data_IF_390568848894
#
_entry.id   IF_390568848894
#
_cell.length_a   1.000
_cell.length_b   1.000
_cell.length_c   1.000
_cell.angle_alpha   90.00
_cell.angle_beta   90.00
_cell.angle_gamma   90.00
#
_symmetry.space_group_name_H-M   'P 1'
#
loop_
_entity.id
_entity.type
_entity.pdbx_description
1 polymer ?
#
# COMPACT_ATOMS: atom_id res chain seq x y z
N UNK A 1 89.61 19.82 -7.50
CA UNK A 1 88.38 20.68 -7.76
C UNK A 1 87.53 19.52 -8.07
N UNK A 2 86.10 20.35 -7.10
CA UNK A 2 85.09 19.21 -7.73
C UNK A 2 84.37 18.03 -7.72
N UNK A 3 84.09 17.78 -6.95
CA UNK A 3 83.13 16.56 -6.73
C UNK A 3 81.84 17.01 -6.91
N UNK A 4 81.08 16.37 -8.26
CA UNK A 4 80.17 16.18 -7.94
C UNK A 4 78.90 15.21 -7.60
N UNK A 5 78.67 15.96 -6.75
CA UNK A 5 77.51 14.58 -5.89
C UNK A 5 76.47 14.71 -6.63
N UNK A 6 76.08 13.55 -7.13
CA UNK A 6 74.47 13.09 -7.74
C UNK A 6 74.06 13.09 -6.59
N UNK A 7 72.75 13.75 -6.00
CA UNK A 7 71.49 13.88 -5.37
C UNK A 7 70.22 12.73 -6.09
N UNK A 8 70.66 11.79 -5.97
CA UNK A 8 69.58 10.96 -6.32
C UNK A 8 68.25 11.56 -5.39
N UNK A 9 66.96 11.81 -5.68
CA UNK A 9 66.09 12.60 -5.74
C UNK A 9 65.20 11.72 -5.28
N UNK A 10 64.62 11.22 -3.94
CA UNK A 10 63.90 9.85 -3.31
C UNK A 10 62.63 10.43 -3.67
N UNK A 11 61.94 10.08 -4.43
CA UNK A 11 60.50 10.11 -4.96
C UNK A 11 59.37 9.41 -3.97
N UNK A 12 59.08 10.44 -2.83
CA UNK A 12 57.74 10.03 -2.18
C UNK A 12 56.34 10.21 -2.90
N UNK A 13 55.93 8.67 -3.01
CA UNK A 13 54.20 8.88 -3.84
C UNK A 13 53.46 7.38 -3.59
N UNK A 14 54.10 6.40 -2.77
CA UNK A 14 53.69 5.73 -2.40
C UNK A 14 52.97 4.30 -1.66
N UNK A 15 52.96 5.60 -0.70
CA UNK A 15 52.15 5.51 0.61
C UNK A 15 50.88 5.54 1.17
N UNK A 16 50.23 6.99 0.38
CA UNK A 16 48.81 7.63 0.36
C UNK A 16 47.85 6.23 -0.12
N UNK A 17 47.88 5.77 -1.28
CA UNK A 17 46.88 4.63 -2.35
C UNK A 17 46.49 3.67 -1.30
N UNK A 18 47.32 3.03 -0.87
CA UNK A 18 47.61 1.75 0.09
C UNK A 18 46.21 2.08 1.33
N UNK A 19 46.35 2.81 2.15
CA UNK A 19 45.32 3.66 3.26
C UNK A 19 44.46 4.09 2.65
N UNK A 20 44.15 4.65 1.24
CA UNK A 20 42.86 4.95 1.14
C UNK A 20 41.71 3.68 0.21
N UNK A 21 42.78 2.52 -0.29
CA UNK A 21 42.45 1.63 -0.63
C UNK A 21 41.60 0.60 0.68
N UNK A 22 42.83 0.40 1.37
CA UNK A 22 42.13 -0.08 2.61
C UNK A 22 40.27 0.83 3.31
N UNK A 23 40.45 2.14 3.27
CA UNK A 23 39.23 2.33 3.95
C UNK A 23 38.37 2.38 2.59
N UNK A 24 38.28 2.10 1.47
CA UNK A 24 37.61 1.97 0.14
C UNK A 24 36.84 0.29 0.53
N UNK A 25 37.98 -0.38 1.29
CA UNK A 25 37.22 -1.26 1.41
C UNK A 25 36.68 -2.11 2.75
N UNK A 26 36.89 -1.15 3.27
CA UNK A 26 36.07 -1.28 4.45
C UNK A 26 34.43 -0.70 4.15
N UNK A 27 34.90 0.52 3.83
CA UNK A 27 33.55 1.29 2.86
C UNK A 27 32.19 0.22 2.31
N UNK A 28 33.05 -0.72 1.16
CA UNK A 28 32.17 -1.48 0.59
C UNK A 28 31.86 -2.71 1.25
N UNK A 29 32.44 -3.24 2.18
CA UNK A 29 32.14 -4.50 2.87
C UNK A 29 31.25 -3.92 3.61
N UNK A 30 31.07 -2.96 4.16
CA UNK A 30 29.84 -2.82 5.02
C UNK A 30 28.74 -2.09 4.25
N UNK A 31 28.67 -1.47 3.08
CA UNK A 31 27.38 -1.26 2.36
C UNK A 31 27.24 -3.23 1.24
N UNK A 32 27.97 -3.38 1.19
CA UNK A 32 27.41 -5.10 0.30
C UNK A 32 26.72 -6.18 1.92
N UNK A 33 27.19 -5.91 3.24
CA UNK A 33 26.72 -6.56 4.30
C UNK A 33 25.50 -6.28 4.62
N UNK A 34 25.30 -4.63 4.45
CA UNK A 34 23.74 -4.09 4.75
C UNK A 34 22.90 -4.69 3.27
N UNK A 35 23.38 -4.14 2.22
CA UNK A 35 22.79 -4.71 1.13
C UNK A 35 22.30 -6.43 0.98
N UNK A 36 23.15 -7.12 0.88
CA UNK A 36 22.85 -8.31 1.81
C UNK A 36 22.11 -8.39 2.91
N UNK A 37 21.83 -7.78 4.04
CA UNK A 37 21.03 -7.83 4.94
C UNK A 37 19.57 -7.66 4.39
N UNK A 38 19.53 -6.80 3.82
CA UNK A 38 18.25 -5.92 3.61
C UNK A 38 17.87 -7.36 2.26
N UNK A 39 18.67 -7.65 1.13
CA UNK A 39 18.14 -8.14 0.45
C UNK A 39 17.65 -9.69 1.04
N UNK A 40 18.21 -10.28 2.10
CA UNK A 40 17.82 -11.75 2.67
C UNK A 40 16.57 -11.43 3.58
N UNK A 41 16.70 -10.27 4.38
CA UNK A 41 15.73 -10.59 5.39
C UNK A 41 14.18 -9.91 5.12
N UNK A 42 13.87 -9.17 3.28
CA UNK A 42 12.90 -8.71 2.70
C UNK A 42 12.95 -10.00 1.67
N UNK A 43 13.69 -11.05 1.61
CA UNK A 43 13.78 -12.04 -0.01
C UNK A 43 13.54 -10.93 -0.79
N UNK A 44 13.99 -10.42 -1.34
CA UNK A 44 14.57 -9.95 -2.49
C UNK A 44 15.43 -10.69 -3.54
N UNK A 45 15.05 -10.77 -4.90
CA UNK A 45 15.61 -10.71 -6.22
C UNK A 45 15.83 -12.87 -5.67
N UNK A 46 14.84 -13.07 -4.54
CA UNK A 46 15.18 -14.66 -4.03
C UNK A 46 14.72 -15.57 -5.15
N UNK A 47 13.97 -15.13 -6.78
CA UNK A 47 13.86 -15.79 -7.72
C UNK A 47 15.29 -16.33 -7.97
N UNK A 48 14.86 -17.38 -8.71
CA UNK A 48 15.52 -18.69 -9.48
C UNK A 48 17.66 -18.41 -8.93
N UNK A 49 17.46 -18.53 -7.76
CA UNK A 49 18.91 -18.13 -6.62
C UNK A 49 19.65 -17.19 -6.94
N UNK A 50 18.80 -15.87 -7.50
CA UNK A 50 19.75 -14.63 -8.10
C UNK A 50 20.56 -14.21 -7.08
N UNK A 51 19.75 -13.66 -5.55
CA UNK A 51 20.22 -13.38 -4.51
C UNK A 51 21.81 -14.16 -4.12
N UNK A 52 21.67 -15.48 -4.33
CA UNK A 52 22.91 -16.58 -3.97
C UNK A 52 24.12 -15.74 -4.61
N UNK A 53 23.98 -15.67 -6.52
CA UNK A 53 24.49 -15.44 -7.62
C UNK A 53 24.96 -13.63 -7.23
N UNK A 54 24.33 -13.08 -6.70
CA UNK A 54 24.45 -11.49 -6.64
C UNK A 54 25.43 -11.90 -5.01
N UNK A 55 24.99 -12.28 -3.92
CA UNK A 55 26.36 -12.91 -2.82
C UNK A 55 28.11 -13.18 -3.29
N UNK A 56 27.73 -14.36 -4.25
CA UNK A 56 28.81 -14.54 -4.53
C UNK A 56 30.09 -13.81 -5.55
N UNK A 57 28.72 -12.53 -6.34
CA UNK A 57 29.73 -11.86 -7.22
C UNK A 57 30.27 -10.57 -6.19
N UNK A 58 29.75 -10.35 -5.35
CA UNK A 58 30.02 -9.01 -3.86
C UNK A 58 31.40 -9.66 -3.30
N UNK A 59 31.43 -10.89 -2.90
CA UNK A 59 32.49 -11.79 -2.13
C UNK A 59 33.39 -11.71 -3.28
N UNK A 60 33.58 -12.31 -4.29
CA UNK A 60 34.67 -12.35 -5.18
C UNK A 60 35.55 -10.97 -5.50
N UNK A 61 34.22 -9.97 -5.81
CA UNK A 61 34.99 -8.37 -5.44
C UNK A 61 35.74 -7.90 -4.39
N UNK A 62 35.21 -8.36 -3.49
CA UNK A 62 35.94 -8.67 -2.21
C UNK A 62 37.23 -9.09 -1.97
N UNK A 63 37.02 -10.30 -2.08
CA UNK A 63 38.60 -11.01 -2.21
C UNK A 63 39.47 -10.55 -3.11
N UNK A 64 39.28 -10.40 -4.49
CA UNK A 64 39.91 -9.62 -5.25
C UNK A 64 40.41 -8.61 -5.23
N UNK A 65 39.86 -7.50 -4.29
CA UNK A 65 40.16 -5.98 -4.25
C UNK A 65 41.58 -6.60 -3.12
N UNK A 66 41.39 -7.73 -1.67
CA UNK A 66 42.04 -7.86 -0.59
C UNK A 66 43.31 -7.75 -1.45
N UNK A 67 43.34 -9.09 -2.09
CA UNK A 67 44.59 -9.78 -3.00
C UNK A 67 45.46 -8.64 -3.46
N UNK A 68 44.61 -7.60 -4.78
CA UNK A 68 45.19 -7.17 -5.35
C UNK A 68 46.15 -5.83 -4.26
N UNK A 69 45.63 -5.35 -3.35
CA UNK A 69 46.54 -4.42 -2.66
C UNK A 69 47.48 -5.18 -1.53
N UNK A 70 47.40 -6.90 -0.71
CA UNK A 70 48.24 -7.70 -0.65
C UNK A 70 49.42 -7.50 -1.51
N UNK A 71 49.08 -8.08 -2.60
CA UNK A 71 50.22 -7.79 -3.44
C UNK A 71 50.94 -6.77 -4.25
N UNK A 72 50.53 -5.55 -3.63
CA UNK A 72 50.35 -4.13 -4.31
C UNK A 72 50.53 -3.74 -5.33
N UNK A 73 49.15 -4.54 -6.22
CA UNK A 73 49.25 -4.63 -8.00
C UNK A 73 48.26 -3.43 -8.73
N UNK A 74 49.18 -2.75 -9.26
CA UNK A 74 47.87 -1.98 -9.80
C UNK A 74 46.89 -1.09 -8.51
N UNK A 75 47.35 -0.66 -7.55
CA UNK A 75 46.37 0.24 -6.70
C UNK A 75 45.29 1.18 -7.27
N UNK A 76 45.19 1.65 -8.69
CA UNK A 76 44.49 2.23 -9.40
C UNK A 76 43.58 1.84 -9.84
N UNK A 77 43.88 0.62 -9.83
CA UNK A 77 42.67 -0.06 -10.81
C UNK A 77 41.78 -0.35 -9.27
N UNK A 78 42.48 -1.20 -8.26
CA UNK A 78 41.50 -1.20 -7.31
C UNK A 78 40.79 -0.33 -7.05
N UNK A 79 41.25 0.93 -6.55
CA UNK A 79 40.34 2.31 -6.36
C UNK A 79 38.99 2.30 -7.07
N UNK A 80 39.28 2.28 -8.65
CA UNK A 80 38.14 2.41 -9.31
C UNK A 80 37.09 1.25 -8.90
N UNK A 81 37.58 0.16 -8.98
CA UNK A 81 36.94 -1.21 -8.68
C UNK A 81 35.92 -1.07 -7.07
N UNK A 82 36.30 -0.64 -6.51
CA UNK A 82 35.76 -0.08 -5.23
C UNK A 82 35.50 0.82 -5.24
N UNK A 83 35.30 1.86 -5.89
CA UNK A 83 34.19 3.09 -6.08
C UNK A 83 33.25 2.30 -6.99
N UNK A 84 33.27 1.69 -7.68
CA UNK A 84 31.99 1.16 -8.91
C UNK A 84 31.27 0.48 -7.84
N UNK A 85 31.99 -0.74 -7.61
CA UNK A 85 31.34 -1.24 -6.30
C UNK A 85 30.52 -0.71 -5.15
N UNK A 86 30.99 0.06 -4.72
CA UNK A 86 30.72 0.69 -3.66
C UNK A 86 29.10 1.80 -4.23
N UNK A 87 29.39 2.36 -5.35
CA UNK A 87 28.33 3.18 -6.01
C UNK A 87 27.21 2.10 -6.46
N UNK A 88 27.24 0.87 -6.76
CA UNK A 88 26.07 -0.19 -7.49
C UNK A 88 25.58 -0.42 -6.03
N UNK A 89 26.23 -1.11 -4.56
CA UNK A 89 25.91 -1.08 -3.90
C UNK A 89 25.06 -0.13 -3.06
N UNK A 90 25.36 0.99 -2.91
CA UNK A 90 24.50 1.90 -2.62
C UNK A 90 23.07 2.25 -3.78
N UNK A 91 23.25 2.30 -4.80
CA UNK A 91 21.99 2.05 -5.58
C UNK A 91 21.43 0.98 -5.18
N UNK A 92 22.00 -0.45 -4.97
CA UNK A 92 21.05 -0.98 -4.87
C UNK A 92 20.31 -1.31 -3.15
N UNK A 93 20.81 -0.89 -2.48
CA UNK A 93 20.13 -0.54 -0.56
C UNK A 93 19.31 0.70 -1.09
N UNK A 94 19.48 1.96 -2.02
CA UNK A 94 18.45 2.47 -2.23
C UNK A 94 17.06 1.65 -2.87
N UNK A 95 17.48 1.39 -3.79
CA UNK A 95 16.01 0.77 -4.53
C UNK A 95 15.54 -0.70 -3.96
N UNK A 96 16.35 -1.27 -3.11
CA UNK A 96 15.46 -1.83 -1.76
C UNK A 96 14.83 -1.11 -0.69
N UNK A 97 15.18 0.18 -0.34
CA UNK A 97 14.15 1.09 0.61
C UNK A 97 13.16 1.44 -0.20
N UNK A 98 13.56 1.98 -1.15
CA UNK A 98 12.35 2.47 -2.27
C UNK A 98 11.32 1.84 -2.33
N UNK A 99 11.32 0.64 -2.28
CA UNK A 99 10.45 -0.87 -2.67
C UNK A 99 9.61 -1.32 -1.03
N UNK A 100 10.31 -1.23 -0.11
CA UNK A 100 10.24 -1.86 1.37
C UNK A 100 9.15 -0.23 1.26
N UNK A 101 9.71 0.84 1.64
CA UNK A 101 9.01 2.22 1.90
C UNK A 101 7.31 1.78 0.55
N UNK A 102 7.47 1.91 -0.23
CA UNK A 102 6.37 1.73 -1.59
C UNK A 102 5.79 0.53 -0.48
N UNK A 103 6.27 -0.19 -0.36
CA UNK A 103 4.74 -1.68 -0.25
C UNK A 103 4.72 -1.34 1.36
N UNK A 104 5.10 -0.45 2.74
CA UNK A 104 4.65 -0.45 3.50
C UNK A 104 3.80 0.77 3.49
N UNK A 105 3.38 1.88 2.57
CA UNK A 105 2.49 2.23 2.53
C UNK A 105 1.41 1.93 1.89
N UNK A 106 1.51 1.01 0.74
CA UNK A 106 0.08 -0.34 0.61
C UNK A 106 0.16 -0.56 1.58
N UNK A 107 0.26 -1.42 2.12
CA UNK A 107 -0.13 -2.27 3.79
C UNK A 107 -0.48 -1.38 4.51
N UNK A 108 -0.23 -0.12 4.82
CA UNK A 108 -0.80 0.85 5.77
C UNK A 108 -2.17 1.86 5.13
N UNK A 109 -2.34 1.67 3.81
CA UNK A 109 -3.10 1.94 3.42
C UNK A 109 -4.54 0.91 2.80
N UNK A 110 -3.91 -0.55 3.38
CA UNK A 110 -4.94 -1.83 2.75
C UNK A 110 -5.46 -1.97 3.83
N UNK A 111 -4.68 -1.86 5.01
CA UNK A 111 -5.35 -2.07 6.77
C UNK A 111 -6.13 -1.78 7.38
N UNK A 112 -6.88 -0.43 6.56
CA UNK A 112 -7.72 0.02 7.03
C UNK A 112 -8.78 -0.07 5.47
N UNK A 113 -10.23 -0.11 5.93
CA UNK A 113 -11.39 0.02 5.08
C UNK A 113 -12.17 1.30 5.46
N UNK A 114 -12.02 2.11 4.84
CA UNK A 114 -13.04 3.83 4.92
C UNK A 114 -14.39 3.71 4.37
N UNK A 115 -15.27 3.96 5.28
CA UNK A 115 -16.50 3.76 5.16
C UNK A 115 -16.48 5.26 5.06
N UNK A 116 -17.06 5.71 3.82
CA UNK A 116 -17.69 7.69 4.30
C UNK A 116 -19.23 7.56 4.09
N UNK A 117 -19.28 7.64 5.63
CA UNK A 117 -20.84 8.33 5.94
C UNK A 117 -21.85 9.84 5.95
N UNK A 118 -22.46 10.06 5.29
CA UNK A 118 -23.29 11.35 4.85
C UNK A 118 -24.37 11.57 5.58
N UNK A 119 -24.43 12.81 5.63
CA UNK A 119 -26.28 13.34 6.29
C UNK A 119 -26.34 14.18 4.62
N UNK A 120 -27.58 13.48 3.71
CA UNK A 120 -27.52 14.37 3.05
C UNK A 120 -29.43 15.20 2.73
N UNK A 121 -29.55 15.73 2.03
CA UNK A 121 -31.01 16.85 2.18
C UNK A 121 -31.02 17.06 0.45
N UNK A 122 -32.39 17.01 -0.45
CA UNK A 122 -32.31 17.37 -1.33
C UNK A 122 -32.00 18.35 -1.82
N UNK A 123 -31.35 18.71 -3.10
CA UNK A 123 -30.33 19.74 -3.65
C UNK A 123 -30.95 21.15 -3.70
N UNK A 124 -32.35 21.42 -3.99
CA UNK A 124 -33.40 22.67 -3.82
C UNK A 124 -33.47 22.79 -2.52
N UNK A 125 -33.28 22.22 -1.78
CA UNK A 125 -33.40 22.16 -0.17
C UNK A 125 -32.42 23.63 0.68
N UNK A 126 -33.23 24.24 1.26
CA UNK A 126 -32.47 25.69 2.28
C UNK A 126 -31.95 25.32 3.15
N UNK A 127 -31.80 24.01 3.61
CA UNK A 127 -31.24 23.59 4.74
C UNK A 127 -29.76 23.26 4.56
N UNK A 128 -28.63 24.29 5.23
CA UNK A 128 -27.39 24.23 4.88
C UNK A 128 -26.08 23.32 5.78
N UNK A 129 -26.98 23.11 6.79
CA UNK A 129 -26.38 22.52 7.94
C UNK A 129 -27.22 21.65 8.91
N UNK A 130 -26.46 20.38 9.37
CA UNK A 130 -27.16 19.62 10.42
C UNK A 130 -27.51 20.31 11.79
N UNK A 131 -27.40 21.44 12.38
CA UNK A 131 -28.46 22.27 13.61
C UNK A 131 -29.65 22.93 12.71
N UNK A 132 -30.04 22.91 11.64
CA UNK A 132 -31.57 23.06 10.87
C UNK A 132 -32.53 21.94 10.89
N UNK A 133 -31.79 20.60 11.19
CA UNK A 133 -32.91 19.49 10.78
C UNK A 133 -32.93 18.60 12.92
N UNK A 134 -33.83 18.27 12.71
CA UNK A 134 -33.87 17.31 13.98
C UNK A 134 -33.98 16.01 14.06
N UNK A 135 -34.30 15.29 12.76
CA UNK A 135 -34.22 13.89 12.83
C UNK A 135 -33.53 13.76 11.05
N UNK A 136 -33.16 12.57 11.01
CA UNK A 136 -32.49 11.76 9.89
C UNK A 136 -33.50 10.25 9.61
N UNK A 137 -33.78 10.20 8.40
CA UNK A 137 -34.09 8.63 7.94
C UNK A 137 -32.53 7.89 7.77
N UNK A 138 -32.54 6.76 8.58
CA UNK A 138 -31.43 5.69 8.16
C UNK A 138 -31.81 4.23 8.08
N UNK A 139 -31.56 3.03 7.46
CA UNK A 139 -31.90 2.06 8.09
C UNK A 139 -30.98 1.26 9.11
N UNK A 140 -31.17 1.32 9.99
CA UNK A 140 -30.62 1.03 11.53
C UNK A 140 -30.29 -0.78 11.55
N UNK A 141 -31.26 -1.31 10.87
CA UNK A 141 -31.36 -2.77 10.81
C UNK A 141 -30.59 -3.53 10.23
N UNK A 142 -30.11 -2.66 9.21
CA UNK A 142 -28.62 -3.21 7.96
C UNK A 142 -27.32 -2.41 8.59
N UNK A 143 -27.26 -1.24 9.12
CA UNK A 143 -26.07 -0.73 8.69
C UNK A 143 -25.84 0.20 10.36
N UNK A 144 -26.55 -0.51 11.22
CA UNK A 144 -26.44 -0.01 12.59
C UNK A 144 -25.16 0.39 13.04
N UNK A 145 -23.85 0.04 13.34
CA UNK A 145 -22.91 0.20 13.71
C UNK A 145 -22.08 1.81 12.63
N UNK A 146 -22.30 1.63 11.78
CA UNK A 146 -21.79 3.04 10.71
C UNK A 146 -22.65 3.83 11.22
N UNK A 147 -24.27 3.95 11.18
CA UNK A 147 -25.02 4.62 11.25
C UNK A 147 -24.54 5.24 13.06
N UNK A 148 -24.57 4.29 13.73
CA UNK A 148 -23.80 5.09 15.08
C UNK A 148 -22.86 5.81 15.49
N UNK A 149 -21.98 5.45 14.76
CA UNK A 149 -20.42 5.85 14.54
C UNK A 149 -20.55 7.60 14.08
N UNK A 150 -21.30 7.46 12.81
CA UNK A 150 -21.66 8.78 12.38
C UNK A 150 -22.39 9.76 13.35
N UNK A 151 -23.56 9.19 13.92
CA UNK A 151 -24.29 10.09 14.67
C UNK A 151 -23.54 10.04 16.18
N UNK A 152 -22.67 9.45 16.55
CA UNK A 152 -21.84 9.43 17.20
C UNK A 152 -20.46 11.02 17.59
N UNK A 153 -20.17 10.76 16.08
CA UNK A 153 -19.02 11.98 15.76
C UNK A 153 -19.71 13.07 15.46
N UNK A 154 -21.06 12.72 14.77
CA UNK A 154 -22.02 13.95 14.83
C UNK A 154 -22.22 15.00 16.36
N UNK A 155 -22.53 14.09 17.24
CA UNK A 155 -22.71 15.07 18.52
C UNK A 155 -21.59 15.43 18.89
N UNK A 156 -20.04 14.65 18.97
CA UNK A 156 -19.19 15.45 19.39
C UNK A 156 -18.64 16.76 18.62
N UNK A 157 -18.64 16.70 17.43
CA UNK A 157 -18.25 17.71 16.21
C UNK A 157 -19.20 18.79 16.48
N UNK A 158 -20.28 18.71 16.24
CA UNK A 158 -21.36 19.77 15.93
C UNK A 158 -22.33 20.08 17.12
N UNK A 159 -22.01 19.59 17.93
CA UNK A 159 -23.04 19.24 19.46
C UNK A 159 -24.40 19.64 18.66
N UNK A 160 -25.06 18.74 17.91
CA UNK A 160 -25.64 18.80 17.92
C UNK A 160 -26.82 17.11 17.83
N UNK A 161 -27.66 16.54 18.78
CA UNK A 161 -28.45 15.88 18.96
C UNK A 161 -29.68 15.50 17.58
N UNK A 162 -29.82 15.04 16.56
CA UNK A 162 -30.36 14.57 15.74
C UNK A 162 -30.76 13.16 15.79
N UNK A 163 -32.38 12.90 16.18
CA UNK A 163 -32.81 11.98 16.14
C UNK A 163 -32.54 10.95 14.71
N UNK A 164 -32.70 9.44 14.86
CA UNK A 164 -32.52 8.80 13.91
C UNK A 164 -34.17 7.83 13.73
N UNK A 165 -34.90 8.32 12.66
CA UNK A 165 -36.28 7.41 12.25
C UNK A 165 -35.56 6.56 11.47
N UNK A 166 -36.09 4.94 11.31
CA UNK A 166 -35.31 3.81 11.15
C UNK A 166 -36.46 3.59 9.89
N UNK A 167 -36.13 3.17 8.67
CA UNK A 167 -36.73 2.58 7.66
C UNK A 167 -36.13 1.41 7.43
N UNK A 168 -37.17 1.03 6.20
CA UNK A 168 -35.86 -0.68 5.75
C UNK A 168 -35.05 -0.79 4.79
N UNK A 169 -34.38 0.61 4.31
CA UNK A 169 -33.48 0.67 3.37
C UNK A 169 -33.13 2.04 3.10
N UNK A 170 -31.98 2.00 2.34
CA UNK A 170 -31.44 3.85 2.14
C UNK A 170 -32.14 4.33 0.92
N UNK A 171 -32.45 2.62 -0.16
CA UNK A 171 -33.67 3.31 -0.96
C UNK A 171 -34.77 3.93 -0.97
N UNK A 172 -35.62 3.24 1.12
CA UNK A 172 -36.54 3.58 1.36
C UNK A 172 -36.60 5.40 1.67
N UNK A 173 -35.02 5.57 2.35
CA UNK A 173 -34.83 6.72 3.01
C UNK A 173 -34.87 7.58 1.40
N UNK A 174 -34.05 7.11 0.75
CA UNK A 174 -33.64 8.30 -0.90
C UNK A 174 -35.46 8.66 -1.16
N UNK A 175 -36.37 7.50 -1.36
CA UNK A 175 -37.87 7.63 -2.10
C UNK A 175 -38.74 8.55 -1.08
N UNK A 176 -38.55 8.72 0.29
CA UNK A 176 -39.01 9.27 1.21
C UNK A 176 -38.49 11.03 1.27
N UNK A 177 -37.23 11.28 0.81
CA UNK A 177 -36.42 12.64 1.03
C UNK A 177 -36.98 13.05 -0.72
N UNK A 178 -36.82 12.56 -1.54
CA UNK A 178 -37.54 12.38 -3.16
C UNK A 178 -38.64 12.94 -2.98
N UNK A 179 -39.97 12.39 -2.14
CA UNK A 179 -41.42 12.71 -1.94
C UNK A 179 -41.06 14.10 -0.95
N UNK A 180 -40.54 14.44 -0.33
CA UNK A 180 -40.65 15.65 0.74
C UNK A 180 -41.00 15.00 2.23
N UNK A 181 -41.51 13.36 2.12
CA UNK A 181 -41.60 13.40 3.83
C UNK A 181 -40.76 12.97 4.75
N UNK A 182 -39.75 13.38 4.23
CA UNK A 182 -38.19 13.63 5.07
C UNK A 182 -37.56 14.30 4.58
N UNK A 183 -36.90 15.05 5.77
CA UNK A 183 -35.89 16.56 5.10
C UNK A 183 -34.47 15.99 5.16
N UNK A 184 -34.01 15.21 5.46
CA UNK A 184 -32.54 14.60 5.79
C UNK A 184 -32.69 13.18 5.53
N UNK A 185 -31.50 12.63 5.24
CA UNK A 185 -31.16 11.17 5.28
C UNK A 185 -29.65 10.74 5.84
N UNK A 186 -29.57 9.61 6.09
CA UNK A 186 -27.85 8.93 6.36
C UNK A 186 -27.53 8.21 4.97
N UNK A 187 -26.84 8.79 4.40
CA UNK A 187 -26.05 8.00 2.86
C UNK A 187 -25.14 7.20 3.10
N UNK A 188 -24.59 5.94 3.35
CA UNK A 188 -23.53 5.26 3.24
C UNK A 188 -22.61 5.61 1.42
N UNK A 189 -21.52 5.61 1.30
CA UNK A 189 -20.76 5.59 0.80
C UNK A 189 -20.86 3.73 0.05
N UNK A 190 -21.05 2.80 0.66
CA UNK A 190 -20.92 1.25 0.18
C UNK A 190 -22.39 1.31 -0.83
N UNK A 191 -23.45 1.93 -0.16
CA UNK A 191 -24.53 2.15 -0.46
C UNK A 191 -25.28 3.09 -2.07
N UNK A 192 -24.27 3.78 -1.89
CA UNK A 192 -24.14 5.13 -3.05
C UNK A 192 -24.36 4.44 -4.44
N UNK A 193 -23.54 3.35 -4.82
CA UNK A 193 -23.73 2.75 -6.09
C UNK A 193 -25.00 2.01 -6.17
N UNK A 194 -25.58 1.33 -5.25
CA UNK A 194 -26.80 1.16 -5.31
C UNK A 194 -28.15 1.65 -5.76
N UNK A 195 -28.07 2.87 -5.03
CA UNK A 195 -28.96 4.03 -5.51
C UNK A 195 -28.61 4.12 -6.94
N UNK A 196 -27.08 4.39 -7.61
CA UNK A 196 -26.80 4.84 -8.53
C UNK A 196 -27.77 4.31 -9.58
N UNK A 197 -27.60 2.64 -9.13
CA UNK A 197 -28.64 1.63 -9.74
C UNK A 197 -30.12 1.91 -9.98
N UNK A 198 -30.59 2.71 -9.13
CA UNK A 198 -32.02 2.54 -9.58
C UNK A 198 -32.63 4.38 -9.83
N UNK A 199 -31.56 5.36 -10.15
CA UNK A 199 -31.55 6.47 -9.96
C UNK A 199 -30.24 7.00 -10.22
N UNK A 200 -30.02 7.03 -11.91
CA UNK A 200 -28.38 7.38 -12.37
C UNK A 200 -27.94 9.03 -12.31
N UNK A 201 -29.04 9.75 -11.85
CA UNK A 201 -29.03 11.30 -11.38
C UNK A 201 -29.21 11.36 -9.94
N UNK A 202 -28.78 10.30 -8.75
CA UNK A 202 -29.35 10.10 -7.40
C UNK A 202 -28.05 11.16 -7.12
N UNK A 203 -26.98 11.32 -7.25
CA UNK A 203 -25.77 12.32 -6.88
C UNK A 203 -26.78 13.89 -7.11
N UNK A 204 -26.73 14.05 -7.88
CA UNK A 204 -27.01 14.99 -8.88
C UNK A 204 -28.22 16.16 -7.87
N UNK A 205 -29.19 15.25 -7.13
CA UNK A 205 -30.28 15.83 -6.76
C UNK A 205 -29.89 15.31 -5.44
N UNK A 206 -28.78 15.65 -5.03
CA UNK A 206 -28.14 15.61 -3.44
C UNK A 206 -27.56 16.53 -2.94
N UNK A 207 -27.52 17.10 -1.58
CA UNK A 207 -26.69 17.92 -1.45
C UNK A 207 -25.93 17.54 -0.42
N UNK A 208 -24.84 17.30 0.21
CA UNK A 208 -24.09 16.49 1.46
C UNK A 208 -24.13 18.05 2.42
N UNK A 209 -24.52 17.95 3.80
CA UNK A 209 -24.71 18.71 4.63
C UNK A 209 -23.31 18.35 5.91
N UNK A 210 -23.29 17.27 6.11
CA UNK A 210 -22.38 16.70 6.98
C UNK A 210 -21.40 15.12 6.40
N UNK A 211 -20.20 14.71 6.45
CA UNK A 211 -19.45 13.75 6.36
C UNK A 211 -18.90 13.10 7.22
N UNK A 212 -18.45 12.02 7.42
CA UNK A 212 -18.29 11.06 8.38
C UNK A 212 -17.50 10.56 8.24
N UNK A 213 -15.72 10.26 7.86
CA UNK A 213 -15.69 8.66 7.67
C UNK A 213 -15.00 8.05 8.62
N UNK A 214 -15.44 6.70 8.65
CA UNK A 214 -14.86 5.32 9.70
C UNK A 214 -14.00 4.60 9.31
N UNK A 215 -12.91 4.71 9.80
CA UNK A 215 -12.23 3.71 9.73
C UNK A 215 -11.99 3.06 10.57
N UNK A 216 -12.25 1.61 9.58
CA UNK A 216 -12.28 -0.11 10.11
C UNK A 216 -10.49 -0.70 9.75
N UNK A 217 -10.52 -1.28 10.88
CA UNK A 217 -9.21 -1.81 10.72
C UNK A 217 -9.21 -3.26 10.26
N UNK A 218 -9.07 -3.36 9.04
CA UNK A 218 -9.10 -5.04 8.24
C UNK A 218 -8.29 -5.99 9.04
N UNK A 219 -8.79 -6.56 10.17
CA UNK A 219 -8.30 -7.30 10.63
C UNK A 219 -7.96 -9.03 10.26
N UNK A 220 -8.46 -9.24 8.79
CA UNK A 220 -7.97 -10.62 8.53
C UNK A 220 -6.70 -10.72 7.87
N UNK A 221 -6.23 -11.11 8.35
CA UNK A 221 -4.58 -11.65 7.62
C UNK A 221 -4.95 -12.96 6.93
N UNK A 222 -4.85 -13.05 6.05
CA UNK A 222 -5.02 -14.57 5.00
C UNK A 222 -4.06 -15.15 6.00
N UNK A 223 -4.74 -16.50 5.93
CA UNK A 223 -4.27 -17.47 6.99
C UNK A 223 -2.73 -18.29 6.10
N UNK A 224 -1.34 -18.41 6.48
CA UNK A 224 -0.65 -18.85 5.27
C UNK A 224 -0.69 -20.60 5.62
N UNK A 225 -1.31 -20.19 3.84
CA UNK A 225 -1.77 -21.93 3.23
C UNK A 225 -0.33 -22.08 3.02
N UNK A 226 0.49 -22.62 3.74
CA UNK A 226 1.29 -23.81 3.21
C UNK A 226 0.75 -24.66 2.12
N UNK A 227 -0.01 -24.65 1.37
CA UNK A 227 -0.48 -25.66 0.32
C UNK A 227 0.54 -24.96 -0.90
N UNK A 228 0.70 -26.16 -1.85
CA UNK A 228 1.40 -25.70 -3.10
C UNK A 228 -0.46 -25.68 -4.07
N UNK A 229 -0.95 -25.94 -3.52
CA UNK A 229 -2.49 -25.59 -4.05
C UNK A 229 -3.13 -24.35 -3.32
N UNK A 230 -3.25 -23.39 -3.96
CA UNK A 230 -4.38 -22.10 -3.02
C UNK A 230 -5.22 -21.29 -4.26
N UNK A 231 -5.97 -20.73 -3.73
CA UNK A 231 -6.89 -19.70 -4.43
C UNK A 231 -6.65 -18.18 -4.09
N UNK A 232 -6.64 -17.45 -5.12
CA UNK A 232 -6.76 -16.06 -4.82
C UNK A 232 -8.02 -15.41 -5.34
N UNK A 233 -8.50 -14.61 -4.46
CA UNK A 233 -9.56 -13.81 -5.27
C UNK A 233 -8.83 -12.13 -5.72
N UNK A 234 -9.10 -11.82 -6.83
CA UNK A 234 -8.86 -10.65 -7.52
C UNK A 234 -10.24 -10.01 -7.61
N UNK A 235 -10.52 -9.11 -6.84
CA UNK A 235 -11.14 -7.69 -7.26
C UNK A 235 -10.97 -6.85 -7.52
N UNK A 236 -11.46 -6.06 -8.91
CA UNK A 236 -11.38 -4.94 -8.89
C UNK A 236 -12.55 -4.13 -8.74
N UNK A 237 -12.10 -3.03 -8.07
CA UNK A 237 -13.13 -1.76 -7.37
C UNK A 237 -13.20 -1.26 -8.58
N UNK A 238 -14.49 -0.55 -8.55
CA UNK A 238 -14.64 0.58 -9.58
C UNK A 238 -14.88 1.85 -9.12
N UNK A 239 -13.63 2.32 -8.63
CA UNK A 239 -13.51 3.72 -7.98
C UNK A 239 -11.74 4.27 -8.55
N UNK A 240 -12.00 5.74 -8.93
CA UNK A 240 -10.61 6.45 -8.55
C UNK A 240 -10.45 6.86 -7.16
N UNK A 241 -8.93 7.30 -6.64
CA UNK A 241 -8.85 7.33 -5.41
C UNK A 241 -8.30 6.56 -4.99
N UNK A 242 -8.22 6.94 -3.57
CA UNK A 242 -7.29 5.92 -2.57
C UNK A 242 -7.83 4.20 -2.43
N UNK A 243 -7.03 3.31 -2.37
CA UNK A 243 -7.65 1.81 -2.11
C UNK A 243 -8.35 1.47 -1.49
N UNK A 244 -8.15 1.96 0.23
CA UNK A 244 -9.40 1.92 1.35
C UNK A 244 -10.56 2.77 1.04
N UNK A 245 -11.05 2.50 -0.49
CA UNK A 245 -12.44 3.38 -0.67
C UNK A 245 -12.89 1.94 -1.40
N UNK A 246 -14.25 2.26 -0.21
CA UNK A 246 -15.00 0.92 -0.43
C UNK A 246 -16.34 1.12 -1.76
N UNK A 247 -16.05 0.26 -2.73
CA UNK A 247 -17.01 0.78 -3.71
C UNK A 247 -17.73 -0.92 -4.21
N UNK A 248 -18.60 -0.59 -5.44
CA UNK A 248 -18.26 -2.31 -6.12
C UNK A 248 -17.22 -2.80 -6.87
N UNK A 249 -17.28 -4.34 -6.71
CA UNK A 249 -16.24 -4.81 -7.07
C UNK A 249 -16.49 -5.46 -8.87
N UNK A 250 -16.23 -4.81 -9.75
CA UNK A 250 -16.83 -5.06 -11.23
C UNK A 250 -16.08 -6.20 -12.06
N UNK A 251 -14.80 -6.64 -11.43
CA UNK A 251 -14.02 -7.87 -11.49
C UNK A 251 -14.10 -8.43 -10.85
N UNK A 252 -14.57 -9.76 -10.54
CA UNK A 252 -14.39 -10.81 -9.34
C UNK A 252 -13.68 -12.20 -10.29
N UNK A 253 -12.52 -12.58 -10.17
CA UNK A 253 -12.08 -13.37 -10.88
C UNK A 253 -11.12 -14.33 -8.83
N UNK A 254 -11.41 -15.82 -9.47
CA UNK A 254 -10.55 -16.62 -8.87
C UNK A 254 -9.91 -17.29 -9.70
N UNK A 255 -8.37 -16.70 -9.22
CA UNK A 255 -7.29 -17.26 -9.73
C UNK A 255 -6.86 -18.92 -8.71
N UNK A 256 -6.82 -19.85 -9.31
CA UNK A 256 -6.83 -21.14 -8.68
C UNK A 256 -5.30 -21.38 -9.48
N UNK A 257 -4.05 -21.35 -8.16
CA UNK A 257 -2.62 -21.75 -8.85
C UNK A 257 -2.46 -22.85 -8.48
N UNK A 258 -1.74 -24.20 -9.15
CA UNK A 258 -1.27 -25.31 -8.33
C UNK A 258 0.47 -25.25 -8.87
N UNK A 259 1.38 -24.64 -7.99
CA UNK A 259 2.78 -25.00 -8.23
C UNK A 259 3.39 -26.50 -8.11
N UNK A 260 2.43 -27.97 -8.39
CA UNK A 260 2.76 -28.91 -8.27
C UNK A 260 3.13 -29.39 -9.95
N UNK A 261 1.94 -28.70 -10.73
CA UNK A 261 1.80 -28.76 -11.85
C UNK A 261 2.05 -27.61 -13.15
N UNK A 262 2.37 -26.27 -12.16
CA UNK A 262 2.76 -25.27 -12.96
C UNK A 262 1.34 -24.57 -13.90
N UNK A 263 0.47 -24.95 -13.18
CA UNK A 263 -1.10 -24.65 -13.94
C UNK A 263 -1.19 -23.75 -12.85
N UNK A 264 -2.36 -22.86 -13.86
CA UNK A 264 -3.13 -21.86 -13.31
C UNK A 264 -4.80 -21.62 -14.11
N UNK A 265 -5.66 -21.72 -13.18
CA UNK A 265 -6.99 -21.59 -13.96
C UNK A 265 -7.53 -20.09 -13.40
N UNK A 266 -7.69 -19.65 -14.71
CA UNK A 266 -9.00 -18.17 -14.08
C UNK A 266 -10.19 -18.58 -14.47
N UNK A 267 -11.12 -18.50 -13.17
CA UNK A 267 -12.84 -18.55 -13.20
C UNK A 267 -13.15 -16.64 -13.09
N UNK A 268 -13.76 -16.52 -13.86
CA UNK A 268 -14.20 -15.09 -14.20
C UNK A 268 -15.74 -15.70 -13.50
N UNK A 269 -16.34 -14.81 -12.69
CA UNK A 269 -17.37 -14.82 -12.09
C UNK A 269 -17.84 -13.44 -12.68
N UNK A 270 -19.49 -13.69 -13.73
CA UNK A 270 -19.75 -11.90 -14.20
C UNK A 270 -20.03 -11.05 -13.40
N UNK A 271 -20.16 -9.57 -13.38
CA UNK A 271 -20.49 -8.72 -12.60
C UNK A 271 -22.02 -9.13 -12.04
N UNK A 272 -22.73 -9.24 -13.34
CA UNK A 272 -24.22 -9.26 -12.94
C UNK A 272 -24.83 -10.92 -12.60
N UNK A 273 -23.63 -11.66 -12.71
CA UNK A 273 -23.96 -13.15 -12.11
C UNK A 273 -25.46 -12.90 -10.91
N UNK A 274 -26.43 -13.50 -10.91
CA UNK A 274 -27.36 -13.72 -10.06
C UNK A 274 -26.92 -15.29 -9.12
N UNK A 275 -26.80 -14.31 -8.07
CA UNK A 275 -25.93 -15.43 -6.85
C UNK A 275 -26.50 -14.72 -5.23
N UNK A 276 -26.46 -15.78 -4.41
CA UNK A 276 -26.79 -15.66 -2.87
C UNK A 276 -25.39 -14.83 -3.03
N UNK A 277 -25.81 -13.51 -2.22
CA UNK A 277 -24.73 -12.30 -1.55
C UNK A 277 -24.67 -13.16 -0.18
N UNK A 278 -23.40 -13.79 -0.27
CA UNK A 278 -23.04 -13.98 1.50
C UNK A 278 -22.62 -12.21 1.82
N UNK A 279 -23.48 -12.45 3.07
CA UNK A 279 -22.90 -11.11 4.11
C UNK A 279 -21.85 -11.61 4.69
N UNK A 280 -20.50 -10.92 4.89
CA UNK A 280 -19.57 -11.50 5.56
C UNK A 280 -19.75 -11.70 7.08
N UNK A 281 -20.20 -12.24 7.19
CA UNK A 281 -20.10 -12.89 8.89
C UNK A 281 -18.69 -13.55 9.44
N UNK A 282 -18.15 -12.93 10.12
CA UNK A 282 -16.80 -12.99 10.41
C UNK A 282 -16.63 -14.63 10.62
N UNK A 283 -15.74 -14.90 9.69
CA UNK A 283 -15.70 -15.99 10.02
C UNK A 283 -14.90 -16.08 11.14
N UNK A 284 -14.79 -16.75 12.16
CA UNK A 284 -14.47 -17.44 13.30
C UNK A 284 -13.41 -18.44 12.92
#
# INVERSE_FOLDING_TARGET
MSSRTNRKQKHTSNGSWGMVNVGLTILYAILALVLLFTMFNYNFLSFRFLNIIITIGLLVVLAISIFLQKTKKSPLVTTVVLVIFSLVSLVGIFGFKQMIDITNRINQTAAFSEVEMSIVVPKDSDIRDVSQITSVQAPTKVDKNNIDSLMSALKEDKKVDVKVDDVASYQEAYDNLKSGKSKAMVLSGSYATLLESVDSNYASNLKTIYTYKIKKKNSNSANQVDSKVFNIYISGIDTYGPISTVSRSDVNIIMTVNMNTHKILLTTTPRDAYVKIGQTSMIN
#
